data_IF_154992561281
#
_entry.id   IF_154992561281
#
_cell.length_a   1.000
_cell.length_b   1.000
_cell.length_c   1.000
_cell.angle_alpha   90.00
_cell.angle_beta   90.00
_cell.angle_gamma   90.00
#
_symmetry.space_group_name_H-M   'P 1'
#
loop_
_entity.id
_entity.type
_entity.pdbx_description
1 polymer ?
#
# COMPACT_ATOMS: atom_id res chain seq x y z
N UNK A 1 -10.93 26.17 -5.90
CA UNK A 1 -10.82 25.01 -5.14
C UNK A 1 -9.62 25.63 -4.12
N UNK A 2 -9.96 24.62 -3.06
CA UNK A 2 -8.70 24.74 -2.02
C UNK A 2 -7.49 24.45 -2.94
N UNK A 3 -6.65 25.40 -2.67
CA UNK A 3 -5.16 25.15 -3.39
C UNK A 3 -3.99 24.80 -2.61
N UNK A 4 -3.97 24.38 -1.14
CA UNK A 4 -3.30 24.21 0.13
C UNK A 4 -3.34 22.55 -0.29
N UNK A 5 -1.70 22.57 0.53
CA UNK A 5 -1.22 21.64 0.63
C UNK A 5 -2.03 20.49 1.91
N UNK A 6 -1.80 19.59 0.95
CA UNK A 6 -2.08 17.86 2.12
C UNK A 6 -1.00 17.31 2.38
N UNK A 7 -0.72 17.15 3.48
CA UNK A 7 0.56 16.07 3.73
C UNK A 7 0.02 14.85 3.95
N UNK A 8 0.41 13.44 3.57
CA UNK A 8 0.09 12.10 3.84
C UNK A 8 1.02 11.55 4.36
N UNK A 9 0.76 10.68 5.77
CA UNK A 9 1.95 9.51 6.02
C UNK A 9 1.87 8.51 6.05
N UNK A 10 2.59 7.66 5.55
CA UNK A 10 2.67 6.22 5.42
C UNK A 10 3.64 5.27 6.03
N UNK A 11 3.18 4.62 6.84
CA UNK A 11 4.43 3.05 7.78
C UNK A 11 3.84 2.07 7.17
N UNK A 12 4.78 1.38 6.35
CA UNK A 12 4.64 0.16 5.57
C UNK A 12 4.60 -0.74 7.16
N UNK A 13 4.01 -1.94 6.51
CA UNK A 13 4.17 -3.14 8.04
C UNK A 13 5.73 -3.92 8.18
N UNK A 14 6.33 -3.59 7.36
CA UNK A 14 8.12 -3.75 7.24
C UNK A 14 8.56 -3.58 8.51
N UNK A 15 8.45 -2.36 8.92
CA UNK A 15 9.26 -1.79 10.16
C UNK A 15 10.36 -1.62 9.73
N UNK A 16 10.56 -1.17 8.77
CA UNK A 16 12.12 -0.18 8.37
C UNK A 16 12.57 0.46 8.64
N UNK A 17 12.20 1.15 9.82
CA UNK A 17 12.80 2.42 10.72
C UNK A 17 12.39 3.27 10.11
N UNK A 18 11.47 3.99 8.89
CA UNK A 18 11.25 5.01 8.68
C UNK A 18 9.72 5.33 8.32
N UNK A 19 9.49 6.53 8.08
CA UNK A 19 7.63 7.02 7.73
C UNK A 19 8.28 8.18 6.12
N UNK A 20 6.93 7.52 5.89
CA UNK A 20 6.91 8.23 4.15
C UNK A 20 6.11 9.38 4.44
N UNK A 21 6.63 10.44 4.11
CA UNK A 21 5.92 11.54 3.95
C UNK A 21 5.76 12.34 2.23
N UNK A 22 4.28 12.38 1.96
CA UNK A 22 4.42 13.33 1.01
C UNK A 22 3.45 14.13 0.95
N UNK A 23 4.01 15.44 0.28
CA UNK A 23 2.80 16.91 0.03
C UNK A 23 2.37 16.01 -1.52
N UNK A 24 1.03 17.12 -1.25
CA UNK A 24 0.16 17.18 -2.63
C UNK A 24 -1.11 17.92 -2.44
N UNK A 25 -1.11 18.69 -3.64
CA UNK A 25 -2.27 19.64 -3.94
C UNK A 25 -3.69 18.67 -4.73
N UNK A 26 -4.55 18.76 -3.95
CA UNK A 26 -5.67 17.61 -4.73
C UNK A 26 -6.98 18.26 -4.13
N UNK A 27 -7.61 18.29 -4.97
CA UNK A 27 -9.30 18.77 -4.81
C UNK A 27 -10.15 17.46 -3.96
N UNK A 28 -9.18 16.48 -3.42
CA UNK A 28 -9.72 14.97 -3.21
C UNK A 28 -10.13 14.39 -4.48
N UNK A 29 -10.18 15.04 -5.95
CA UNK A 29 -10.86 14.04 -6.98
C UNK A 29 -9.27 13.59 -7.88
N UNK A 30 -9.31 14.80 -8.00
CA UNK A 30 -7.73 14.50 -8.67
C UNK A 30 -6.40 15.50 -8.13
N UNK A 31 -5.10 14.61 -8.95
CA UNK A 31 -3.97 15.78 -8.51
C UNK A 31 -3.74 17.10 -9.18
N UNK A 32 -3.84 18.37 -8.58
CA UNK A 32 -3.20 19.24 -8.48
C UNK A 32 -1.89 19.85 -9.01
N UNK A 33 -0.99 19.41 -8.03
CA UNK A 33 0.28 19.54 -8.11
C UNK A 33 1.08 18.29 -7.48
N UNK A 34 2.29 17.65 -7.22
CA UNK A 34 3.05 17.27 -6.43
C UNK A 34 3.89 17.87 -5.63
N UNK A 35 3.87 17.84 -4.25
CA UNK A 35 4.75 18.60 -3.54
C UNK A 35 6.26 18.09 -3.26
N UNK A 36 6.84 18.54 -2.24
CA UNK A 36 7.67 17.45 -1.45
C UNK A 36 7.73 15.86 -1.18
N UNK A 37 8.49 15.13 -0.89
CA UNK A 37 8.61 13.84 -0.44
C UNK A 37 9.68 13.85 0.10
N UNK A 38 9.24 12.43 1.67
CA UNK A 38 10.55 12.62 2.31
C UNK A 38 10.65 11.15 2.43
N UNK A 39 11.67 10.47 2.89
CA UNK A 39 11.47 9.07 3.62
C UNK A 39 11.93 9.81 4.90
N UNK A 40 11.50 9.79 6.45
CA UNK A 40 12.02 9.81 7.65
C UNK A 40 12.62 8.79 8.47
N UNK A 41 13.43 8.67 8.95
CA UNK A 41 14.07 8.24 10.12
C UNK A 41 13.19 8.01 11.33
N UNK A 42 12.73 7.48 12.30
CA UNK A 42 12.30 7.03 13.33
C UNK A 42 13.50 7.39 14.56
N UNK A 43 13.01 7.61 16.14
CA UNK A 43 14.19 7.43 16.80
C UNK A 43 14.14 5.83 16.95
N UNK A 44 15.69 5.51 17.25
CA UNK A 44 15.56 4.36 17.48
C UNK A 44 14.57 3.52 18.47
N UNK A 45 14.02 3.66 19.31
CA UNK A 45 13.39 3.17 20.40
C UNK A 45 11.67 3.27 20.27
N UNK A 46 11.24 3.49 18.77
CA UNK A 46 10.09 3.88 18.53
C UNK A 46 9.82 2.46 17.72
N UNK A 47 11.07 2.04 16.57
CA UNK A 47 11.03 0.31 16.14
C UNK A 47 10.84 -0.63 17.35
N UNK A 48 11.35 -0.19 18.13
CA UNK A 48 11.56 -1.54 19.37
C UNK A 48 9.94 -1.48 20.13
N UNK A 49 9.59 -0.33 19.98
CA UNK A 49 7.83 -0.43 20.51
C UNK A 49 7.27 -0.55 19.74
N UNK A 50 6.87 -0.50 18.31
CA UNK A 50 6.60 -1.02 17.40
C UNK A 50 6.32 -2.88 16.99
N UNK A 51 7.43 -2.82 17.48
CA UNK A 51 7.68 -4.53 17.09
C UNK A 51 6.75 -5.27 18.29
N UNK A 52 7.23 -4.95 19.59
CA UNK A 52 6.32 -5.34 20.50
C UNK A 52 5.12 -5.43 20.83
N UNK A 53 4.05 -3.88 20.51
CA UNK A 53 2.86 -3.91 19.94
C UNK A 53 2.45 -4.88 18.92
N UNK A 54 3.39 -5.15 17.72
CA UNK A 54 2.94 -6.24 16.88
C UNK A 54 2.56 -7.46 17.04
N UNK A 55 3.80 -7.82 18.43
CA UNK A 55 3.72 -8.96 19.16
C UNK A 55 2.55 -9.82 19.97
N UNK A 56 2.19 -8.05 20.66
CA UNK A 56 1.30 -9.06 21.63
C UNK A 56 -0.09 -8.48 20.73
N UNK A 57 -0.22 -7.74 19.73
CA UNK A 57 -1.65 -7.54 18.99
C UNK A 57 -1.84 -8.97 18.52
N UNK A 58 -1.06 -9.21 17.91
CA UNK A 58 -0.63 -11.12 17.12
C UNK A 58 -1.50 -11.81 18.60
N UNK A 59 -0.94 -11.63 19.42
CA UNK A 59 -1.71 -12.63 20.51
C UNK A 59 -2.60 -12.09 21.12
N UNK A 60 -2.96 -11.15 20.96
CA UNK A 60 -4.12 -10.60 21.60
C UNK A 60 -5.35 -10.64 20.70
N UNK A 61 -5.26 -10.75 19.46
CA UNK A 61 -6.00 -10.89 18.23
C UNK A 61 -7.85 -10.36 18.43
N UNK A 62 -7.75 -9.00 19.21
CA UNK A 62 -9.30 -8.33 19.21
C UNK A 62 -10.11 -9.05 20.55
N UNK A 63 -9.14 -9.77 21.32
CA UNK A 63 -9.82 -10.38 22.61
C UNK A 63 -9.49 -10.15 23.51
N UNK A 64 -10.36 -9.74 24.50
CA UNK A 64 -10.24 -8.84 25.86
C UNK A 64 -9.76 -7.43 25.64
N UNK A 65 -9.03 -6.61 27.00
CA UNK A 65 -8.65 -5.16 26.58
C UNK A 65 -7.86 -5.42 25.76
N UNK A 66 -7.44 -3.81 25.24
CA UNK A 66 -5.93 -3.68 24.22
C UNK A 66 -5.17 -4.10 24.95
N UNK A 67 -3.67 -4.23 24.36
CA UNK A 67 -2.39 -4.57 24.96
C UNK A 67 -2.01 -3.25 26.07
N UNK A 68 -1.47 -3.40 27.06
CA UNK A 68 -1.10 -1.98 27.71
C UNK A 68 0.02 -1.11 26.80
N UNK A 69 1.05 -2.23 26.11
CA UNK A 69 1.88 -1.19 25.29
C UNK A 69 1.41 -0.47 24.52
N UNK A 70 -0.09 -0.59 23.90
CA UNK A 70 -0.20 -0.16 22.64
C UNK A 70 -0.27 1.89 22.67
N UNK A 71 -0.60 1.88 24.18
CA UNK A 71 -0.64 3.84 24.33
C UNK A 71 0.64 4.04 24.33
N UNK A 72 1.96 3.46 24.82
CA UNK A 72 2.95 3.79 24.69
C UNK A 72 3.92 3.86 23.91
N UNK A 73 3.32 3.15 22.49
CA UNK A 73 3.55 2.95 21.20
C UNK A 73 3.03 3.90 20.42
N UNK A 74 1.67 3.92 20.50
CA UNK A 74 0.89 5.28 19.61
C UNK A 74 1.58 6.68 19.99
N UNK A 75 1.54 7.13 21.20
CA UNK A 75 2.19 8.31 21.82
C UNK A 75 3.27 8.49 21.08
N UNK A 76 4.72 7.33 21.32
CA UNK A 76 5.61 6.96 20.44
C UNK A 76 5.74 7.73 18.85
N UNK A 77 5.18 6.53 18.82
CA UNK A 77 4.64 7.16 16.66
C UNK A 77 4.15 8.38 16.30
N UNK A 78 3.36 8.67 17.34
CA UNK A 78 2.32 10.06 16.78
C UNK A 78 3.70 11.34 16.55
N UNK A 79 4.01 11.28 18.02
CA UNK A 79 5.46 12.21 18.24
C UNK A 79 6.29 12.16 17.03
N UNK A 80 7.40 11.17 16.75
CA UNK A 80 8.32 11.28 15.51
C UNK A 80 7.37 11.48 14.15
N UNK A 81 6.31 10.95 14.37
CA UNK A 81 5.95 11.56 12.74
C UNK A 81 5.03 12.54 12.62
N UNK A 82 5.15 13.25 13.72
CA UNK A 82 4.44 14.79 13.96
C UNK A 82 5.83 15.52 13.50
N UNK A 83 6.96 15.21 14.26
CA UNK A 83 8.04 15.56 13.60
C UNK A 83 8.65 15.43 12.59
N UNK A 84 8.50 14.13 11.76
CA UNK A 84 9.10 13.98 10.61
C UNK A 84 8.51 14.90 9.35
N UNK A 85 6.28 15.28 9.66
CA UNK A 85 5.89 16.35 9.24
C UNK A 85 6.70 17.51 9.30
N UNK A 86 6.66 18.42 10.50
CA UNK A 86 7.32 19.49 10.57
C UNK A 86 9.08 19.66 10.06
N UNK A 87 9.50 18.92 10.29
CA UNK A 87 11.24 18.58 9.42
C UNK A 87 10.61 18.30 7.51
N UNK A 88 9.78 18.15 7.16
CA UNK A 88 9.64 18.19 5.86
C UNK A 88 9.04 19.19 5.56
N UNK A 89 7.66 19.97 6.46
CA UNK A 89 7.63 21.83 5.88
C UNK A 89 8.48 22.25 5.94
N UNK A 90 9.55 22.39 6.96
CA UNK A 90 10.64 23.15 7.09
C UNK A 90 11.53 23.50 6.11
N UNK A 91 12.23 21.61 5.62
CA UNK A 91 13.20 21.55 4.43
C UNK A 91 12.32 22.05 3.00
N UNK A 92 11.05 22.12 2.61
CA UNK A 92 10.42 22.19 2.16
C UNK A 92 10.09 24.00 1.88
N UNK A 93 10.12 24.64 2.73
CA UNK A 93 10.06 26.30 3.01
C UNK A 93 8.59 26.72 2.85
N UNK A 94 7.89 25.40 3.31
CA UNK A 94 6.32 25.31 3.48
C UNK A 94 5.43 25.91 4.85
N UNK A 95 4.82 27.17 4.92
CA UNK A 95 4.03 27.12 6.06
C UNK A 95 3.34 26.58 6.52
N UNK A 96 3.20 25.99 7.74
CA UNK A 96 2.14 25.40 8.24
C UNK A 96 0.61 25.72 7.92
N UNK A 97 0.56 27.40 7.60
CA UNK A 97 -0.94 27.28 7.54
C UNK A 97 -1.16 27.35 5.72
N UNK A 98 -0.42 26.86 4.97
CA UNK A 98 -0.40 26.47 3.59
C UNK A 98 -1.15 25.48 3.75
N UNK A 99 -0.86 24.54 4.76
CA UNK A 99 -1.52 22.96 4.89
C UNK A 99 -2.60 23.10 5.01
N UNK A 100 -3.34 22.43 4.44
CA UNK A 100 -4.87 22.11 5.08
C UNK A 100 -5.44 20.98 5.68
N UNK A 101 -4.74 19.91 5.90
CA UNK A 101 -5.05 18.35 6.22
C UNK A 101 -3.43 17.53 6.21
N UNK A 102 -3.53 16.80 7.38
CA UNK A 102 -2.08 15.84 7.61
C UNK A 102 -2.99 14.41 6.81
N UNK A 103 -3.09 13.57 6.67
CA UNK A 103 -3.60 12.11 6.50
C UNK A 103 -2.46 11.41 6.87
N UNK A 104 -2.68 10.69 8.32
CA UNK A 104 -2.15 9.92 9.37
C UNK A 104 -2.97 8.68 9.37
N UNK A 105 -2.60 7.94 8.72
CA UNK A 105 -2.43 6.24 8.59
C UNK A 105 -2.18 5.95 10.09
N UNK A 106 -1.18 5.95 10.22
CA UNK A 106 -0.75 5.04 11.49
C UNK A 106 0.27 4.18 11.30
N UNK A 107 0.73 3.31 12.16
CA UNK A 107 0.97 1.68 12.16
C UNK A 107 -0.31 0.54 12.38
N UNK A 108 -0.29 -0.03 11.48
CA UNK A 108 -1.02 -0.93 11.42
C UNK A 108 -0.68 -1.81 12.17
N UNK A 109 -1.00 -2.41 13.93
CA UNK A 109 -0.87 -3.49 14.71
C UNK A 109 -0.98 -4.74 14.22
N UNK A 110 -2.53 -4.86 14.11
CA UNK A 110 -3.06 -6.05 13.68
C UNK A 110 -4.10 -5.61 12.74
N UNK A 111 -4.85 -6.46 11.54
CA UNK A 111 -5.65 -6.61 10.12
C UNK A 111 -6.24 -7.71 10.33
N UNK A 112 -7.29 -7.70 10.49
CA UNK A 112 -8.26 -9.42 10.52
C UNK A 112 -9.53 -9.09 9.66
N UNK A 113 -9.03 -9.87 7.92
CA UNK A 113 -10.24 -9.41 7.00
C UNK A 113 -11.36 -10.17 7.27
N UNK A 114 -12.83 -9.24 7.01
CA UNK A 114 -13.72 -10.02 6.67
C UNK A 114 -14.44 -11.30 6.55
N UNK A 115 -14.83 -12.40 7.13
CA UNK A 115 -15.59 -12.89 6.36
C UNK A 115 -16.53 -13.71 6.19
N UNK A 116 -17.63 -14.27 5.68
CA UNK A 116 -18.75 -14.53 5.07
C UNK A 116 -19.90 -14.65 7.01
N UNK A 117 -18.67 -15.28 7.84
CA UNK A 117 -19.55 -15.70 9.18
C UNK A 117 -19.00 -14.38 10.54
N UNK A 118 -18.23 -13.30 9.94
CA UNK A 118 -17.26 -12.38 10.71
C UNK A 118 -16.86 -11.19 10.16
N UNK A 119 -17.70 -10.49 11.08
CA UNK A 119 -17.00 -8.86 10.82
C UNK A 119 -15.54 -8.70 10.65
N UNK A 120 -14.92 -7.81 9.62
CA UNK A 120 -13.36 -7.59 10.31
C UNK A 120 -12.82 -7.29 11.19
N UNK A 121 -11.55 -6.54 11.52
CA UNK A 121 -11.33 -5.49 12.12
C UNK A 121 -10.06 -4.86 12.29
N UNK A 122 -9.75 -3.95 12.45
CA UNK A 122 -8.24 -3.67 12.45
C UNK A 122 -7.54 -2.62 13.60
N UNK A 123 -7.12 -2.65 13.76
CA UNK A 123 -6.20 -1.21 15.14
C UNK A 123 -4.87 -0.83 13.97
N UNK A 124 -5.18 0.61 13.88
CA UNK A 124 -3.72 1.64 13.36
C UNK A 124 -3.55 2.28 14.69
N UNK A 125 -2.16 2.67 15.43
CA UNK A 125 -1.38 3.02 16.26
C UNK A 125 -1.12 4.71 15.34
N UNK A 126 -2.38 5.28 16.11
CA UNK A 126 -1.90 7.05 15.69
C UNK A 126 -2.91 7.87 16.59
N UNK A 127 -2.43 8.97 17.23
CA UNK A 127 -3.50 9.86 17.96
C UNK A 127 -3.68 10.65 17.03
N UNK A 128 -4.30 10.99 16.15
CA UNK A 128 -4.60 12.19 15.65
C UNK A 128 -5.12 13.35 16.12
N UNK A 129 -5.60 13.55 17.26
CA UNK A 129 -5.63 14.39 18.26
C UNK A 129 -4.31 15.49 19.10
N UNK A 130 -3.30 14.41 19.18
CA UNK A 130 -1.88 14.41 19.51
C UNK A 130 -0.80 15.06 18.12
N UNK A 131 -1.02 14.61 17.14
CA UNK A 131 -0.79 15.39 15.42
C UNK A 131 -1.60 16.22 15.47
N UNK A 132 -2.46 17.00 15.60
CA UNK A 132 -2.89 17.96 15.10
C UNK A 132 -2.45 19.27 16.13
N UNK A 133 -2.28 18.84 17.52
CA UNK A 133 -1.75 19.84 18.31
C UNK A 133 -0.49 19.88 18.17
N UNK A 134 0.38 19.05 18.27
CA UNK A 134 1.84 19.13 17.90
C UNK A 134 1.99 19.66 16.43
N UNK A 135 1.06 19.53 15.34
CA UNK A 135 1.69 20.42 13.89
C UNK A 135 1.24 21.57 13.93
N UNK A 136 0.14 21.88 14.77
CA UNK A 136 -0.48 22.90 14.52
C UNK A 136 -1.60 22.79 13.40
N UNK A 137 -1.75 21.68 12.90
CA UNK A 137 -2.44 21.31 11.50
C UNK A 137 -3.43 20.27 11.54
N UNK A 138 -5.08 20.30 10.94
CA UNK A 138 -5.57 19.55 11.28
C UNK A 138 -5.31 18.09 11.01
N UNK A 139 -6.09 17.20 11.27
CA UNK A 139 -5.30 15.69 11.17
C UNK A 139 -6.88 14.60 10.69
N UNK A 140 -6.44 14.02 9.70
CA UNK A 140 -7.74 13.04 9.84
C UNK A 140 -6.50 11.68 9.69
N UNK A 141 -7.30 11.22 10.78
CA UNK A 141 -6.22 9.76 11.08
C UNK A 141 -7.76 8.52 11.18
N UNK A 142 -7.66 7.11 11.16
CA UNK A 142 -8.82 6.02 10.82
C UNK A 142 -9.46 6.27 9.87
N UNK A 143 -8.83 5.94 8.89
CA UNK A 143 -9.35 5.85 7.58
C UNK A 143 -10.38 4.11 7.45
N UNK A 144 -10.46 3.43 8.27
CA UNK A 144 -10.36 2.03 8.19
C UNK A 144 -11.68 1.61 8.77
N UNK A 145 -11.65 2.13 9.42
CA UNK A 145 -13.02 1.88 10.58
C UNK A 145 -14.52 1.51 10.05
N UNK A 146 -14.64 2.92 9.25
CA UNK A 146 -15.99 2.93 9.06
C UNK A 146 -16.30 2.04 7.73
N UNK A 147 -15.03 1.72 7.03
CA UNK A 147 -15.79 0.51 5.76
C UNK A 147 -15.94 -0.81 6.54
N UNK A 148 -14.75 -0.84 8.29
CA UNK A 148 -15.32 -2.45 8.15
C UNK A 148 -16.70 -2.57 8.90
N UNK A 149 -16.99 -1.32 9.98
CA UNK A 149 -18.13 -1.07 10.78
C UNK A 149 -19.45 -1.80 9.20
N UNK A 150 -19.40 -0.80 7.68
CA UNK A 150 -19.84 -1.10 6.68
C UNK A 150 -20.21 -2.53 6.53
N UNK A 151 -19.23 -3.29 7.06
CA UNK A 151 -19.27 -5.11 6.22
C UNK A 151 -17.81 -4.93 5.53
N UNK A 152 -17.35 -4.18 5.06
CA UNK A 152 -16.20 -4.00 3.91
C UNK A 152 -14.94 -4.52 5.09
N UNK A 153 -13.85 -4.72 3.97
CA UNK A 153 -12.46 -5.46 4.31
C UNK A 153 -11.68 -4.21 5.22
N UNK A 154 -11.84 -3.27 4.63
CA UNK A 154 -11.02 -2.19 5.24
C UNK A 154 -9.89 -1.79 4.39
N UNK A 155 -9.64 -2.40 3.53
CA UNK A 155 -8.43 -2.54 2.08
C UNK A 155 -9.10 -3.29 0.91
N UNK A 156 -8.19 -2.47 -0.32
CA UNK A 156 -6.95 -1.29 -0.37
C UNK A 156 -8.15 -0.15 -0.59
N UNK A 157 -7.22 0.94 0.07
CA UNK A 157 -7.78 2.25 0.45
C UNK A 157 -7.25 2.72 -1.06
N UNK A 158 -6.21 2.65 -1.38
CA UNK A 158 -5.36 2.72 -2.89
C UNK A 158 -6.18 3.34 -4.18
N UNK A 159 -7.14 2.49 -3.78
CA UNK A 159 -7.54 2.12 -5.29
C UNK A 159 -8.20 3.80 -5.70
N UNK A 160 -8.90 4.72 -4.89
CA UNK A 160 -9.18 6.19 -5.57
C UNK A 160 -8.14 7.43 -5.58
N UNK A 161 -7.22 6.11 -5.35
CA UNK A 161 -5.79 7.82 -5.14
C UNK A 161 -5.22 7.15 -6.97
N UNK A 162 -5.05 5.59 -6.78
CA UNK A 162 -4.59 5.09 -8.32
C UNK A 162 -5.36 5.23 -9.56
N UNK A 163 -6.80 5.54 -9.30
CA UNK A 163 -7.57 6.57 -10.58
C UNK A 163 -7.31 7.73 -10.64
N UNK A 164 -7.02 9.04 -9.48
CA UNK A 164 -6.49 10.07 -9.72
C UNK A 164 -5.03 10.33 -10.65
N UNK A 165 -3.99 9.25 -10.05
CA UNK A 165 -2.88 9.08 -10.65
C UNK A 165 -2.55 8.68 -12.33
N UNK A 166 -4.04 7.81 -12.78
CA UNK A 166 -4.19 6.89 -14.08
C UNK A 166 -4.90 8.28 -14.65
N UNK A 167 -5.85 9.45 -14.08
CA UNK A 167 -5.98 10.35 -14.84
C UNK A 167 -4.66 11.51 -15.06
N UNK A 168 -4.15 11.80 -14.27
CA UNK A 168 -3.22 12.83 -13.64
C UNK A 168 -1.74 12.55 -15.00
N UNK A 169 -2.06 11.32 -15.34
CA UNK A 169 -0.62 10.86 -16.25
C UNK A 169 -1.81 10.90 -17.67
N UNK A 170 -2.76 10.70 -18.24
CA UNK A 170 -4.11 10.86 -19.26
C UNK A 170 -4.39 9.48 -19.41
N UNK A 171 -3.80 8.73 -18.45
CA UNK A 171 -4.08 7.44 -19.01
C UNK A 171 -5.85 7.00 -19.03
N UNK A 172 -5.77 6.11 -20.45
CA UNK A 172 -6.86 6.05 -21.30
C UNK A 172 -7.64 4.73 -20.16
N UNK A 173 -9.25 3.96 -20.35
CA UNK A 173 -9.47 2.61 -19.80
C UNK A 173 -8.77 1.40 -20.25
N UNK A 174 -8.19 1.36 -20.97
CA UNK A 174 -7.38 0.59 -20.77
C UNK A 174 -5.87 0.22 -20.32
N UNK A 175 -5.82 1.40 -19.15
CA UNK A 175 -4.52 1.25 -18.23
C UNK A 175 -5.30 0.45 -16.88
N UNK A 176 -4.27 -0.13 -16.40
CA UNK A 176 -4.13 -0.29 -15.20
C UNK A 176 -2.99 0.39 -13.93
N UNK A 177 -3.34 0.75 -12.58
CA UNK A 177 -1.89 0.73 -11.80
C UNK A 177 -2.14 -0.62 -11.03
N UNK A 178 -0.76 -0.92 -10.64
CA UNK A 178 -0.01 -2.03 -9.77
C UNK A 178 0.69 -2.07 -8.94
N UNK A 179 0.43 -2.17 -7.53
CA UNK A 179 1.47 -1.66 -6.41
C UNK A 179 2.20 -2.83 -6.24
N UNK A 180 3.81 -2.82 -6.59
CA UNK A 180 4.51 -4.10 -6.36
C UNK A 180 4.81 -3.54 -4.47
N UNK A 181 4.16 -4.07 -3.74
CA UNK A 181 5.28 -3.89 -2.14
C UNK A 181 5.79 -5.40 -2.13
N UNK A 182 5.47 -5.92 -0.70
CA UNK A 182 5.62 -6.83 -0.38
C UNK A 182 4.54 -8.33 -0.90
N UNK A 183 3.06 -7.58 -0.87
CA UNK A 183 1.75 -8.24 -1.74
C UNK A 183 1.67 -6.86 -3.28
N UNK A 184 1.62 -7.82 -4.41
CA UNK A 184 1.39 -6.85 -5.79
C UNK A 184 -0.16 -6.84 -5.51
N UNK A 185 -0.77 -5.22 -5.68
CA UNK A 185 -1.98 -5.14 -5.94
C UNK A 185 -2.85 -4.05 -6.85
N UNK A 186 -3.81 -4.65 -7.24
CA UNK A 186 -4.15 -3.88 -8.93
C UNK A 186 -5.11 -3.39 -8.38
N UNK A 187 -5.45 -1.69 -9.33
CA UNK A 187 -6.62 -1.41 -9.23
C UNK A 187 -6.65 -0.87 -11.10
N UNK A 188 -7.93 -0.94 -11.80
CA UNK A 188 -8.50 -0.53 -12.63
C UNK A 188 -9.60 -0.08 -12.99
N UNK A 189 -9.78 1.24 -13.50
CA UNK A 189 -11.43 1.40 -13.41
C UNK A 189 -11.88 1.75 -14.67
N UNK A 190 -13.51 0.73 -14.63
CA UNK A 190 -13.77 0.68 -15.50
C UNK A 190 -14.41 2.15 -16.38
N UNK A 191 -14.83 2.23 -17.89
CA UNK A 191 -15.35 3.17 -18.48
C UNK A 191 -16.62 4.12 -17.46
N UNK A 192 -17.08 3.60 -16.54
CA UNK A 192 -18.37 3.76 -16.22
C UNK A 192 -17.95 4.69 -15.02
N UNK A 193 -16.64 4.57 -14.61
CA UNK A 193 -15.96 4.88 -13.00
C UNK A 193 -15.65 4.03 -12.12
N UNK A 194 -16.18 2.80 -12.79
CA UNK A 194 -15.94 2.12 -11.00
C UNK A 194 -15.11 1.14 -11.37
N UNK A 195 -14.75 1.18 -9.81
CA UNK A 195 -12.94 0.94 -9.57
C UNK A 195 -13.15 -0.96 -9.15
N UNK A 196 -12.12 -1.14 -9.51
CA UNK A 196 -12.14 -2.70 -9.11
C UNK A 196 -10.76 -3.19 -8.86
N UNK A 197 -10.00 -3.48 -7.39
CA UNK A 197 -9.32 -3.82 -6.99
C UNK A 197 -9.16 -5.20 -5.98
N UNK A 198 -8.10 -5.54 -6.01
CA UNK A 198 -7.68 -6.14 -5.04
C UNK A 198 -6.12 -6.89 -4.85
N UNK A 199 -5.70 -7.51 -4.36
CA UNK A 199 -4.47 -8.21 -4.42
C UNK A 199 -3.99 -9.69 -4.84
N UNK A 200 -3.42 -9.10 -6.00
CA UNK A 200 -3.20 -10.27 -7.31
C UNK A 200 -2.63 -11.39 -6.48
N UNK A 201 -1.53 -11.10 -5.65
CA UNK A 201 -0.46 -12.13 -5.10
C UNK A 201 0.38 -11.21 -4.50
N UNK A 202 1.71 -12.43 -3.74
CA UNK A 202 2.73 -11.77 -3.78
C UNK A 202 4.01 -11.40 -4.58
N UNK A 203 4.31 -10.28 -4.01
CA UNK A 203 5.27 -9.56 -4.78
C UNK A 203 6.83 -9.49 -4.52
N UNK A 204 7.03 -8.38 -4.02
CA UNK A 204 8.75 -8.35 -3.24
C UNK A 204 9.22 -9.88 -2.41
N UNK A 205 7.98 -9.68 -1.44
CA UNK A 205 7.98 -10.41 -0.11
C UNK A 205 9.20 -11.64 -0.35
N UNK A 206 8.09 -12.78 -0.94
CA UNK A 206 9.05 -14.10 -1.03
C UNK A 206 10.17 -14.03 -1.34
N UNK A 207 10.97 -13.03 -2.61
CA UNK A 207 12.35 -12.91 -3.36
C UNK A 207 13.07 -12.23 -2.40
N UNK A 208 12.66 -11.59 -1.63
CA UNK A 208 13.65 -10.41 -0.48
C UNK A 208 13.82 -11.83 0.93
N UNK A 209 12.94 -12.35 1.38
CA UNK A 209 13.07 -13.76 2.66
C UNK A 209 13.91 -14.67 1.45
N UNK A 210 14.10 -14.73 0.36
CA UNK A 210 14.94 -15.59 -0.60
C UNK A 210 15.91 -15.43 -0.34
N UNK A 211 16.12 -14.01 -0.79
CA UNK A 211 17.27 -13.35 -0.96
C UNK A 211 18.50 -13.16 0.42
N UNK A 212 17.76 -12.97 1.39
CA UNK A 212 17.59 -12.44 2.73
C UNK A 212 18.51 -13.99 3.44
N UNK A 213 17.15 -15.03 3.32
CA UNK A 213 18.54 -16.75 3.52
C UNK A 213 19.67 -17.13 3.25
N UNK A 214 19.55 -16.89 1.88
CA UNK A 214 21.12 -17.23 0.95
C UNK A 214 22.08 -16.40 1.06
N UNK A 215 21.93 -15.07 0.98
CA UNK A 215 23.01 -14.25 0.88
C UNK A 215 23.58 -12.76 2.06
N UNK A 216 22.36 -13.03 3.37
CA UNK A 216 22.75 -11.63 3.82
C UNK A 216 21.99 -10.84 3.55
N UNK A 217 21.70 -10.01 2.57
CA UNK A 217 21.24 -8.96 1.70
C UNK A 217 19.59 -8.83 1.90
N UNK A 218 18.95 -7.58 2.21
CA UNK A 218 17.86 -7.85 2.30
C UNK A 218 16.82 -7.69 0.79
N UNK A 219 16.72 -7.50 -0.37
CA UNK A 219 16.52 -7.89 -1.27
C UNK A 219 17.42 -8.12 -2.80
N UNK A 220 16.77 -8.08 -4.26
CA UNK A 220 17.85 -8.67 -5.18
C UNK A 220 17.68 -7.65 -5.91
N UNK A 221 19.02 -7.11 -5.54
CA UNK A 221 18.86 -5.61 -6.29
C UNK A 221 18.96 -5.63 -7.49
N UNK A 222 18.23 -4.63 -8.62
CA UNK A 222 18.44 -4.47 -10.03
C UNK A 222 17.86 -6.30 -10.83
N UNK A 223 17.57 -7.04 -10.12
CA UNK A 223 16.72 -8.01 -10.16
C UNK A 223 18.22 -9.08 -10.96
N UNK A 224 19.52 -8.90 -10.09
CA UNK A 224 21.18 -9.13 -10.85
C UNK A 224 20.73 -10.79 -10.40
N UNK A 225 20.18 -11.26 -9.25
CA UNK A 225 20.52 -12.62 -9.10
C UNK A 225 19.78 -13.70 -9.76
N UNK A 226 18.03 -12.95 -9.99
CA UNK A 226 16.94 -13.64 -10.97
C UNK A 226 17.31 -13.76 -12.35
N UNK A 227 18.10 -12.35 -12.46
CA UNK A 227 18.51 -12.66 -14.49
C UNK A 227 19.77 -13.85 -14.33
N UNK A 228 20.55 -13.82 -13.61
CA UNK A 228 21.40 -15.02 -14.12
C UNK A 228 20.72 -16.77 -13.58
N UNK A 229 19.17 -16.81 -13.50
CA UNK A 229 19.07 -17.79 -13.24
C UNK A 229 18.09 -18.22 -14.27
N UNK A 230 17.48 -19.08 -14.00
CA UNK A 230 16.40 -19.97 -14.97
C UNK A 230 15.08 -20.34 -14.50
N UNK A 231 14.17 -19.58 -15.01
CA UNK A 231 12.66 -20.16 -14.27
C UNK A 231 12.03 -21.49 -14.43
N UNK A 232 12.19 -22.07 -13.08
CA UNK A 232 11.33 -23.33 -13.36
C UNK A 232 9.87 -23.08 -13.71
N UNK A 233 9.55 -22.87 -15.11
CA UNK A 233 8.30 -23.28 -15.81
C UNK A 233 7.53 -24.52 -15.12
N UNK A 234 7.74 -25.64 -14.95
CA UNK A 234 7.05 -26.60 -14.27
C UNK A 234 6.29 -26.40 -13.04
N UNK A 235 7.18 -25.82 -12.06
CA UNK A 235 6.49 -25.00 -11.12
C UNK A 235 5.80 -24.24 -10.70
N UNK A 236 5.97 -23.00 -12.03
CA UNK A 236 5.05 -21.78 -11.93
C UNK A 236 3.54 -22.04 -12.66
N UNK A 237 3.64 -23.25 -13.34
CA UNK A 237 2.37 -23.99 -14.20
C UNK A 237 1.50 -24.76 -12.87
N UNK A 238 2.12 -25.19 -11.88
CA UNK A 238 1.40 -25.81 -10.58
C UNK A 238 0.96 -24.63 -9.44
N UNK A 239 1.97 -23.73 -10.14
CA UNK A 239 1.42 -22.24 -9.00
C UNK A 239 0.15 -21.94 -9.49
N UNK A 240 0.01 -21.88 -10.75
CA UNK A 240 -1.14 -21.12 -11.62
C UNK A 240 -2.30 -21.76 -10.94
N UNK A 241 -2.30 -22.85 -10.67
CA UNK A 241 -3.87 -23.81 -10.23
C UNK A 241 -4.08 -23.21 -8.96
N UNK A 242 -3.24 -22.48 -8.11
CA UNK A 242 -3.36 -22.25 -6.68
C UNK A 242 -5.01 -21.58 -6.46
N UNK A 243 -5.70 -21.98 -5.45
CA UNK A 243 -7.47 -21.64 -5.32
C UNK A 243 -7.64 -19.99 -5.52
N UNK A 244 -6.64 -19.60 -4.31
CA UNK A 244 -6.10 -17.87 -4.66
C UNK A 244 -6.24 -17.23 -5.84
N UNK A 245 -5.55 -17.11 -6.96
CA UNK A 245 -5.47 -17.26 -8.03
C UNK A 245 -6.55 -16.85 -8.89
N UNK A 246 -7.37 -18.08 -9.05
CA UNK A 246 -9.25 -18.12 -9.67
C UNK A 246 -10.04 -17.68 -8.46
N UNK A 247 -10.13 -17.08 -7.29
CA UNK A 247 -10.87 -16.72 -6.62
C UNK A 247 -11.38 -15.85 -6.61
N UNK A 248 -12.75 -15.33 -7.07
CA UNK A 248 -13.24 -13.85 -7.48
C UNK A 248 -12.64 -12.87 -5.83
N UNK A 249 -13.12 -11.64 -6.52
CA UNK A 249 -12.36 -10.40 -5.68
C UNK A 249 -14.14 -10.19 -4.93
N UNK A 250 -14.10 -8.72 -3.74
CA UNK A 250 -12.85 -8.48 -3.17
C UNK A 250 -12.12 -9.68 -2.78
N UNK A 251 -10.43 -9.40 -2.68
CA UNK A 251 -10.15 -10.56 -2.14
C UNK A 251 -8.80 -9.34 -1.26
N UNK A 252 -8.15 -9.79 -0.28
CA UNK A 252 -6.71 -9.73 0.07
C UNK A 252 -5.84 -10.74 0.52
N UNK A 253 -4.55 -10.56 0.69
CA UNK A 253 -3.87 -11.42 0.93
C UNK A 253 -2.94 -11.08 2.40
N UNK A 254 -2.33 -11.42 3.09
CA UNK A 254 -1.48 -11.58 4.05
C UNK A 254 -0.18 -11.77 3.31
N UNK A 255 1.76 -10.88 3.97
CA UNK A 255 2.80 -11.15 3.20
C UNK A 255 3.01 -12.56 3.67
N UNK A 256 2.48 -13.41 4.52
CA UNK A 256 3.13 -14.78 4.78
C UNK A 256 2.26 -15.65 4.12
N UNK A 257 1.03 -15.24 3.31
CA UNK A 257 0.21 -16.20 2.51
C UNK A 257 1.09 -16.92 1.90
N UNK A 258 2.17 -16.60 0.99
CA UNK A 258 2.91 -17.22 0.11
C UNK A 258 4.42 -16.88 0.68
N UNK A 259 5.24 -17.85 0.76
CA UNK A 259 6.44 -17.75 1.15
C UNK A 259 7.84 -18.32 0.49
N UNK A 260 8.92 -17.99 0.53
CA UNK A 260 10.22 -18.40 -0.14
C UNK A 260 10.52 -19.69 -0.18
N UNK A 261 9.68 -20.72 0.53
CA UNK A 261 9.17 -21.76 -0.07
C UNK A 261 9.23 -22.45 -0.96
N UNK A 262 8.21 -21.68 -1.64
CA UNK A 262 8.00 -21.97 -3.11
C UNK A 262 9.20 -22.19 -4.00
N UNK A 263 10.44 -21.64 -3.75
CA UNK A 263 11.75 -22.14 -4.52
C UNK A 263 12.43 -22.86 -3.47
N UNK A 264 11.98 -23.53 -2.55
CA UNK A 264 12.80 -24.90 -1.87
C UNK A 264 13.57 -25.67 -2.80
N UNK A 265 14.97 -26.19 -2.85
CA UNK A 265 15.42 -26.84 -3.50
C UNK A 265 15.80 -26.40 -5.10
N UNK A 266 15.63 -25.24 -4.92
CA UNK A 266 16.55 -24.61 -6.67
C UNK A 266 17.72 -24.12 -5.98
N UNK A 267 18.60 -23.71 -6.78
CA UNK A 267 19.51 -22.69 -6.62
C UNK A 267 19.05 -21.33 -6.49
N UNK A 268 20.22 -20.55 -5.79
CA UNK A 268 19.67 -19.29 -5.46
C UNK A 268 19.56 -18.67 -6.58
N UNK A 269 19.70 -18.72 -7.83
CA UNK A 269 19.52 -17.93 -9.06
C UNK A 269 18.76 -18.45 -9.51
N UNK A 270 17.99 -19.49 -9.75
CA UNK A 270 16.86 -19.92 -10.25
C UNK A 270 15.93 -20.13 -9.19
N UNK A 271 16.01 -19.81 -7.95
CA UNK A 271 15.00 -19.50 -6.47
C UNK A 271 14.65 -18.10 -7.06
N UNK A 272 15.69 -17.15 -7.48
CA UNK A 272 15.39 -15.49 -7.18
C UNK A 272 14.75 -15.52 -8.72
N UNK A 273 14.73 -16.65 -9.76
CA UNK A 273 14.22 -16.22 -11.06
C UNK A 273 12.42 -16.65 -11.01
N UNK A 274 12.83 -17.73 -9.96
CA UNK A 274 11.31 -18.43 -10.21
C UNK A 274 10.17 -16.89 -9.31
N UNK A 275 11.02 -16.41 -8.25
CA UNK A 275 9.80 -15.88 -7.29
C UNK A 275 9.94 -14.38 -8.12
N UNK A 276 10.77 -13.94 -9.56
CA UNK A 276 10.41 -12.98 -9.78
C UNK A 276 9.94 -13.35 -10.71
N UNK A 277 9.31 -14.33 -11.34
CA UNK A 277 8.19 -14.55 -12.72
C UNK A 277 6.97 -14.72 -11.66
N UNK A 278 6.63 -15.26 -10.66
CA UNK A 278 6.06 -15.59 -10.05
C UNK A 278 4.55 -14.25 -9.76
N UNK A 279 4.99 -13.14 -9.46
CA UNK A 279 4.51 -11.86 -9.46
C UNK A 279 3.64 -11.70 -10.41
N UNK A 280 4.29 -11.97 -11.68
CA UNK A 280 3.84 -11.49 -13.00
C UNK A 280 2.70 -12.65 -13.22
N UNK A 281 2.96 -14.26 -12.98
CA UNK A 281 1.52 -15.25 -12.94
C UNK A 281 0.56 -14.92 -12.23
N UNK A 282 0.57 -13.90 -10.79
CA UNK A 282 -0.59 -13.43 -9.84
C UNK A 282 -1.25 -12.35 -10.42
N UNK A 283 -0.24 -11.45 -11.49
CA UNK A 283 -1.26 -10.37 -12.51
C UNK A 283 -1.75 -10.85 -13.06
N UNK A 284 -1.34 -12.08 -14.13
CA UNK A 284 -1.72 -12.21 -15.25
C UNK A 284 -3.00 -12.98 -15.02
N UNK A 285 -3.46 -13.91 -13.86
CA UNK A 285 -4.35 -14.50 -12.99
C UNK A 285 -5.50 -13.13 -12.89
N UNK A 286 -5.50 -12.56 -12.17
CA UNK A 286 -5.30 -11.09 -11.58
C UNK A 286 -6.65 -10.36 -13.19
N UNK A 287 -5.57 -10.20 -13.77
CA UNK A 287 -6.28 -9.15 -15.23
C UNK A 287 -7.56 -10.24 -15.97
N UNK A 288 -7.54 -11.45 -16.11
CA UNK A 288 -8.61 -12.79 -16.09
C UNK A 288 -9.98 -12.58 -15.32
N UNK A 289 -10.01 -11.80 -14.09
CA UNK A 289 -10.98 -11.39 -13.08
C UNK A 289 -11.69 -10.17 -13.59
N UNK A 290 -10.86 -9.47 -13.95
CA UNK A 290 -11.52 -7.92 -14.42
C UNK A 290 -12.59 -8.21 -15.40
N UNK A 291 -13.34 -7.37 -15.17
CA UNK A 291 -14.48 -7.32 -16.89
C UNK A 291 -14.44 -6.40 -18.06
N UNK A 292 -12.70 -5.74 -17.58
CA UNK A 292 -12.66 -4.80 -19.14
C UNK A 292 -11.00 -5.56 -19.53
N UNK A 293 -10.63 -5.46 -20.73
CA UNK A 293 -8.90 -5.41 -20.79
C UNK A 293 -8.02 -4.59 -20.77
N UNK A 294 -7.69 -4.93 -19.62
CA UNK A 294 -5.89 -4.18 -19.72
C UNK A 294 -4.69 -4.46 -20.57
N UNK A 295 -4.42 -3.02 -21.60
CA UNK A 295 -3.17 -2.92 -22.53
C UNK A 295 -1.98 -2.36 -21.89
N UNK A 296 -2.22 -1.58 -20.90
CA UNK A 296 -0.91 -0.69 -20.31
C UNK A 296 -1.05 -0.86 -18.75
N UNK A 297 -0.28 -1.26 -17.87
CA UNK A 297 0.32 -1.37 -16.11
C UNK A 297 1.43 -0.39 -15.94
N UNK A 298 0.60 0.87 -15.07
CA UNK A 298 1.72 1.43 -14.49
C UNK A 298 1.90 0.57 -13.17
N UNK A 299 3.50 0.76 -13.00
CA UNK A 299 3.75 -0.31 -11.68
C UNK A 299 4.61 0.70 -10.82
N UNK A 300 4.09 0.54 -9.41
CA UNK A 300 4.23 1.60 -8.74
C UNK A 300 5.07 0.50 -7.30
N UNK A 301 5.58 1.22 -6.49
CA UNK A 301 6.50 0.34 -4.65
C UNK A 301 7.58 -0.22 -5.99
N UNK A 302 8.46 -0.59 -4.37
CA UNK A 302 9.61 -1.44 -5.11
C UNK A 302 9.78 -2.18 -6.14
N UNK A 303 8.64 -3.50 -6.68
CA UNK A 303 8.46 -4.04 -7.73
C UNK A 303 9.34 -3.47 -8.99
N UNK A 304 8.82 -2.24 -9.01
CA UNK A 304 8.87 -1.77 -10.43
C UNK A 304 10.67 -1.36 -10.84
N UNK A 305 11.28 -1.66 -9.40
CA UNK A 305 12.64 -1.28 -9.63
C UNK A 305 13.64 -2.33 -10.35
N UNK A 306 12.64 -3.67 -10.11
CA UNK A 306 13.37 -4.69 -10.52
C UNK A 306 13.19 -5.03 -11.92
N UNK A 307 13.85 -5.32 -13.08
CA UNK A 307 13.71 -5.35 -14.38
C UNK A 307 13.34 -7.20 -14.71
N UNK A 308 13.73 -7.38 -14.09
CA UNK A 308 13.24 -9.01 -14.42
C UNK A 308 11.88 -9.33 -14.00
N UNK A 309 11.33 -8.69 -12.97
CA UNK A 309 9.90 -8.43 -12.07
C UNK A 309 9.01 -8.01 -13.78
N UNK A 310 9.70 -6.73 -14.03
CA UNK A 310 8.85 -5.69 -14.60
C UNK A 310 8.98 -6.62 -16.44
N UNK A 311 9.76 -7.39 -16.87
CA UNK A 311 10.13 -8.17 -18.17
C UNK A 311 9.09 -9.46 -18.03
N UNK A 312 8.75 -9.94 -16.99
CA UNK A 312 8.08 -10.82 -16.96
C UNK A 312 6.49 -10.79 -16.79
N UNK A 313 6.20 -9.61 -15.88
CA UNK A 313 5.07 -8.99 -16.06
C UNK A 313 4.24 -8.54 -17.81
N UNK A 314 5.40 -7.85 -18.45
CA UNK A 314 5.14 -7.47 -19.88
C UNK A 314 4.96 -8.70 -20.81
N UNK A 315 5.62 -9.90 -20.68
CA UNK A 315 5.56 -11.04 -21.48
C UNK A 315 4.55 -12.05 -20.98
N UNK A 316 4.49 -11.97 -20.03
CA UNK A 316 2.62 -13.11 -19.31
C UNK A 316 1.92 -12.52 -19.43
N UNK A 317 2.08 -11.48 -19.30
CA UNK A 317 0.58 -10.65 -19.49
C UNK A 317 0.02 -10.16 -20.41
N UNK A 318 1.19 -10.24 -21.45
CA UNK A 318 0.71 -9.37 -22.86
C UNK A 318 0.53 -7.94 -22.93
N UNK A 319 0.98 -7.37 -21.74
CA UNK A 319 0.34 -5.57 -21.86
C UNK A 319 2.28 -5.03 -21.47
N UNK A 320 1.78 -3.26 -21.81
CA UNK A 320 2.70 -2.63 -21.78
C UNK A 320 2.80 -2.36 -20.10
N UNK A 321 3.66 -2.83 -19.50
CA UNK A 321 4.31 -2.83 -18.35
C UNK A 321 5.45 -1.77 -18.39
N UNK A 322 5.21 -0.27 -17.28
CA UNK A 322 5.49 0.73 -17.36
C UNK A 322 5.82 0.99 -15.95
N UNK A 323 7.00 1.70 -15.62
CA UNK A 323 7.58 2.18 -14.64
C UNK A 323 6.90 3.44 -14.31
N UNK A 324 6.68 3.73 -13.20
CA UNK A 324 5.47 4.64 -12.61
C UNK A 324 6.56 5.87 -12.59
N UNK A 325 7.81 5.57 -12.75
CA UNK A 325 8.93 6.85 -12.41
C UNK A 325 8.86 7.53 -14.02
N UNK A 326 8.95 6.40 -14.96
CA UNK A 326 8.92 6.64 -16.27
C UNK A 326 7.86 7.37 -17.14
N UNK A 327 6.68 7.68 -16.30
CA UNK A 327 5.53 8.46 -16.68
C UNK A 327 5.43 9.66 -15.81
N UNK A 328 6.19 10.14 -14.86
CA UNK A 328 6.21 11.17 -14.00
C UNK A 328 5.52 11.22 -12.96
N UNK A 329 5.11 9.38 -12.77
CA UNK A 329 4.55 9.65 -11.40
C UNK A 329 5.87 9.31 -9.80
N UNK A 330 5.22 9.35 -9.07
CA UNK A 330 6.72 9.06 -7.72
C UNK A 330 6.06 7.83 -7.27
N UNK A 331 6.68 6.16 -7.69
CA UNK A 331 6.25 5.18 -7.15
C UNK A 331 6.57 4.27 -5.93
N UNK A 332 7.99 5.21 -5.47
CA UNK A 332 8.00 5.41 -4.03
C UNK A 332 7.15 6.01 -2.93
N UNK A 333 6.49 7.04 -3.78
CA UNK A 333 5.31 7.86 -2.64
C UNK A 333 3.74 7.66 -2.60
N UNK A 334 3.79 6.62 -3.50
CA UNK A 334 2.22 6.65 -3.95
C UNK A 334 1.51 6.14 -2.58
N UNK A 335 1.74 5.41 -1.67
CA UNK A 335 0.92 4.89 -0.24
C UNK A 335 0.73 6.56 0.32
N UNK A 336 1.80 7.33 0.56
CA UNK A 336 2.12 8.50 1.20
C UNK A 336 0.79 9.50 0.86
N UNK A 337 0.77 9.72 -0.23
CA UNK A 337 0.04 10.79 -1.16
C UNK A 337 -1.20 10.42 -0.94
N UNK A 338 -1.52 8.71 -1.40
CA UNK A 338 -2.81 8.25 -0.80
C UNK A 338 -3.54 8.57 0.14
N UNK A 339 -2.63 8.74 1.49
CA UNK A 339 -3.04 9.01 2.56
C UNK A 339 -3.60 10.84 2.72
N UNK A 340 -2.70 11.85 1.63
CA UNK A 340 -2.96 12.96 1.36
C UNK A 340 -4.47 13.58 0.89
N UNK A 341 -4.70 12.72 -0.14
CA UNK A 341 -5.68 12.97 -0.77
C UNK A 341 -6.72 11.86 -0.19
N UNK A 342 -6.83 10.81 0.68
CA UNK A 342 -8.20 10.46 1.72
C UNK A 342 -8.30 11.44 2.53
N UNK A 343 -7.40 12.14 3.14
CA UNK A 343 -7.35 13.25 4.13
C UNK A 343 -7.98 14.43 3.29
N UNK A 344 -7.96 14.67 2.46
CA UNK A 344 -8.68 15.55 1.18
C UNK A 344 -10.29 15.58 1.20
N UNK A 345 -10.26 14.03 0.68
CA UNK A 345 -11.86 13.17 0.65
C UNK A 345 -12.29 13.87 1.74
N UNK A 346 -12.03 13.00 3.20
CA UNK A 346 -12.82 12.83 4.26
C UNK A 346 -13.56 14.29 4.46
N UNK A 347 -12.33 15.49 4.79
CA UNK A 347 -12.77 17.13 4.59
C UNK A 347 -14.12 17.34 4.03
N UNK A 348 -13.82 16.60 2.65
CA UNK A 348 -15.45 16.71 2.18
C UNK A 348 -16.27 16.16 1.77
N UNK A 349 -16.28 15.13 2.88
CA UNK A 349 -17.24 13.93 2.37
C UNK A 349 -17.35 13.15 1.19
N UNK A 350 -16.06 13.36 0.75
CA UNK A 350 -15.96 11.75 -0.56
C UNK A 350 -15.77 10.69 0.26
N UNK A 351 -16.41 9.53 -0.48
CA UNK A 351 -16.15 8.55 -0.52
C UNK A 351 -14.54 8.00 -0.48
N UNK A 352 -14.26 7.52 0.41
CA UNK A 352 -12.76 6.84 0.82
C UNK A 352 -12.84 5.30 -0.14
N UNK A 353 -13.82 4.58 -0.13
CA UNK A 353 -13.73 2.86 -0.14
C UNK A 353 -14.76 2.62 -1.36
N UNK A 354 -15.18 1.95 -1.84
CA UNK A 354 -16.35 2.15 -2.97
C UNK A 354 -16.75 -0.10 -2.91
N UNK A 355 -17.94 -0.42 -2.95
CA UNK A 355 -18.16 -1.70 -3.67
C UNK A 355 -17.07 -2.58 -4.58
N UNK A 356 -16.53 -1.96 -5.46
CA UNK A 356 -15.34 -2.70 -6.76
C UNK A 356 -14.52 -3.04 -5.66
N UNK A 357 -14.08 -2.45 -4.77
CA UNK A 357 -12.60 -2.51 -4.20
C UNK A 357 -12.74 -3.12 -2.59
N UNK A 358 -13.42 -2.88 -1.37
CA UNK A 358 -13.41 -3.45 -0.05
C UNK A 358 -14.70 -4.26 0.11
N UNK A 359 -15.69 -4.17 -0.45
CA UNK A 359 -16.47 -4.95 -0.86
C UNK A 359 -17.91 -4.06 0.03
N UNK A 360 -17.56 -2.90 0.59
CA UNK A 360 -18.56 -2.09 1.33
C UNK A 360 -19.87 -2.14 0.57
N UNK A 361 -21.41 -1.82 1.13
CA UNK A 361 -22.16 -1.88 0.11
C UNK A 361 -22.85 -0.89 -0.46
N UNK A 362 -22.22 0.35 -0.47
CA UNK A 362 -21.89 1.46 -1.24
C UNK A 362 -21.02 2.36 -1.51
N UNK A 363 -20.32 3.50 -1.92
CA UNK A 363 -19.70 3.93 -1.51
C UNK A 363 -19.51 5.06 -0.21
N UNK A 364 -18.44 4.54 0.83
CA UNK A 364 -18.74 5.04 1.92
C UNK A 364 -17.62 6.34 2.34
N UNK A 365 -18.24 6.62 2.96
CA UNK A 365 -17.30 8.04 3.72
C UNK A 365 -16.02 7.47 4.85
N UNK A 366 -15.34 7.93 5.24
CA UNK A 366 -14.51 7.67 6.68
C UNK A 366 -12.89 8.67 7.07
N UNK A 367 -12.42 8.14 8.01
CA UNK A 367 -11.68 8.96 8.74
C UNK A 367 -12.18 9.78 9.89
N UNK A 368 -11.09 9.95 11.27
CA UNK A 368 -11.37 10.93 11.94
C UNK A 368 -10.94 12.22 12.03
N UNK A 369 -11.85 13.33 12.04
CA UNK A 369 -10.90 14.56 11.85
C UNK A 369 -10.79 15.34 13.48
N UNK A 370 -9.27 15.33 13.91
CA UNK A 370 -8.77 16.27 14.57
C UNK A 370 -8.45 17.55 14.75
N UNK A 371 -8.32 18.50 15.42
CA UNK A 371 -8.17 19.76 15.14
C UNK A 371 -7.69 20.45 16.33
N UNK A 372 -6.52 21.39 16.05
CA UNK A 372 -5.45 21.77 17.08
C UNK A 372 -6.03 22.23 18.15
#
# INVERSE_FOLDING_TARGET
MDKRWAVGLMTGTALDGNVDVALLKTDGTDILELGPQALEPYPTEVTGLLRQAMAEAATWNFTGPEPAIFRQAEEALTRAQAAAVIAVLTRGNIDPAEVSVIGFHGQTVLHRAATSERIGASRQLGDGMLMARLTGIATVNDFRSADIAAGGQGAPLAPVYHRALLRHIGAGVGSALLNLGGVGNITWCAPDGTLHAFDTGPANAPLDDWIAQHTGKAMDRDGAIAAAGTVDEGRLARLAAHPYLTAPYPKSLDRNDFTSAIAEGLSLEDGAALLSAFPALCVAAGLKLLPGRVERIVVSGGGRKNPVIMREIASRCGVEAVDADAVGLRGDAVEAECFALLAVRSLRGLPLSFPGTTGVPHPMTGGILSRP
#
